data_IF_190632912387
#
_entry.id   IF_190632912387
#
_cell.length_a   1.000
_cell.length_b   1.000
_cell.length_c   1.000
_cell.angle_alpha   90.00
_cell.angle_beta   90.00
_cell.angle_gamma   90.00
#
_symmetry.space_group_name_H-M   'P 1'
#
loop_
_entity.id
_entity.type
_entity.pdbx_description
1 polymer ?
#
# COMPACT_ATOMS: atom_id res chain seq x y z
N UNK A 1 12.00 -54.89 39.34
CA UNK A 1 11.16 -53.96 40.50
C UNK A 1 11.57 -52.45 39.79
N UNK A 2 10.70 -51.46 39.60
CA UNK A 2 10.54 -50.20 39.71
C UNK A 2 10.54 -50.18 38.26
N UNK A 3 9.03 -49.85 37.46
CA UNK A 3 8.59 -48.99 37.76
C UNK A 3 8.33 -47.57 37.80
N UNK A 4 8.34 -46.52 37.26
CA UNK A 4 7.92 -45.41 37.01
C UNK A 4 8.06 -44.88 35.55
N UNK A 5 7.01 -45.24 34.97
CA UNK A 5 6.62 -43.89 33.80
C UNK A 5 5.78 -42.37 34.45
N UNK A 6 6.91 -41.61 33.99
CA UNK A 6 6.76 -39.83 33.95
C UNK A 6 6.42 -39.62 32.51
N UNK A 7 5.04 -39.66 32.50
CA UNK A 7 4.60 -39.04 31.34
C UNK A 7 4.02 -37.22 31.62
N UNK A 8 5.32 -36.63 31.04
CA UNK A 8 4.63 -34.71 31.06
C UNK A 8 4.27 -34.61 29.72
N UNK A 9 3.28 -34.73 29.92
CA UNK A 9 2.04 -34.25 29.04
C UNK A 9 2.26 -32.72 29.01
N UNK A 10 3.62 -31.47 28.30
CA UNK A 10 3.67 -29.98 28.22
C UNK A 10 1.88 -30.20 27.18
N UNK A 11 0.70 -29.92 27.78
CA UNK A 11 0.20 -29.16 26.70
C UNK A 11 0.47 -27.55 26.66
N UNK A 12 0.96 -27.33 25.52
CA UNK A 12 1.72 -26.24 25.26
C UNK A 12 0.06 -25.82 24.57
N UNK A 13 -0.83 -24.95 25.23
CA UNK A 13 -1.73 -24.15 24.97
C UNK A 13 -0.83 -22.79 24.05
N UNK A 14 -0.66 -23.34 23.12
CA UNK A 14 -0.24 -22.28 21.68
C UNK A 14 -1.34 -21.22 21.78
N UNK A 15 -1.97 -20.64 22.63
CA UNK A 15 -3.12 -19.33 22.32
C UNK A 15 -2.29 -18.80 21.25
N UNK A 16 -1.44 -19.60 20.62
CA UNK A 16 -1.11 -18.53 19.27
C UNK A 16 -2.43 -17.62 18.46
N UNK A 17 -2.46 -16.84 18.38
CA UNK A 17 -3.61 -16.31 17.72
C UNK A 17 -3.95 -17.06 16.55
N UNK A 18 -4.72 -17.58 16.25
CA UNK A 18 -6.16 -18.06 14.95
C UNK A 18 -5.35 -17.00 13.65
N UNK A 19 -4.31 -16.55 13.41
CA UNK A 19 -4.67 -15.47 11.86
C UNK A 19 -5.25 -16.71 11.10
N UNK A 20 -6.42 -16.02 10.89
CA UNK A 20 -7.32 -16.31 9.68
C UNK A 20 -6.73 -15.84 8.82
N UNK A 21 -6.79 -16.83 8.20
CA UNK A 21 -5.61 -16.87 6.65
C UNK A 21 -5.97 -15.92 5.50
N UNK A 22 -7.31 -15.13 5.76
CA UNK A 22 -7.97 -13.99 4.96
C UNK A 22 -6.91 -12.55 5.44
N UNK A 23 -6.58 -12.16 6.56
CA UNK A 23 -5.42 -11.33 6.90
C UNK A 23 -4.67 -11.04 6.13
N UNK A 24 -3.84 -11.65 6.06
CA UNK A 24 -2.35 -11.63 5.07
C UNK A 24 -3.18 -11.49 3.37
N UNK A 25 -4.53 -12.16 3.23
CA UNK A 25 -4.72 -12.51 1.64
C UNK A 25 -5.27 -10.88 1.40
N UNK A 26 -5.99 -10.01 2.53
CA UNK A 26 -6.66 -9.19 2.21
C UNK A 26 -5.63 -7.83 2.61
N UNK A 27 -5.16 -8.05 2.71
CA UNK A 27 -3.60 -7.15 3.06
C UNK A 27 -3.14 -6.86 1.80
N UNK A 28 -2.81 -7.90 1.05
CA UNK A 28 -2.44 -8.21 -0.08
C UNK A 28 -3.12 -6.95 -1.05
N UNK A 29 -4.34 -7.66 -1.65
CA UNK A 29 -5.72 -7.22 -2.28
C UNK A 29 -5.37 -5.80 -2.36
N UNK A 30 -5.79 -4.88 -0.81
CA UNK A 30 -6.33 -3.52 -1.23
C UNK A 30 -4.66 -2.82 -1.56
N UNK A 31 -3.52 -3.03 -0.87
CA UNK A 31 -2.54 -2.53 -1.83
C UNK A 31 -2.14 -3.45 -3.35
N UNK A 32 -2.40 -3.89 -3.71
CA UNK A 32 -2.47 -4.17 -5.42
C UNK A 32 -3.54 -3.77 -5.76
N UNK A 33 -4.95 -3.26 -5.56
CA UNK A 33 -5.59 -2.60 -5.72
C UNK A 33 -5.29 -1.15 -6.14
N UNK A 34 -4.81 -0.28 -4.77
CA UNK A 34 -3.97 0.61 -4.94
C UNK A 34 -2.47 1.09 -6.24
N UNK A 35 -2.01 -0.24 -5.90
CA UNK A 35 -1.20 -0.04 -6.79
C UNK A 35 -1.78 -0.11 -8.40
N UNK A 36 -2.22 -0.55 -8.84
CA UNK A 36 -2.99 -0.90 -10.02
C UNK A 36 -3.81 0.27 -10.21
N UNK A 37 -4.06 0.75 -9.37
CA UNK A 37 -4.98 2.15 -9.99
C UNK A 37 -3.94 3.11 -10.12
N UNK A 38 -2.88 3.15 -9.14
CA UNK A 38 -1.96 4.18 -9.65
C UNK A 38 -1.65 4.27 -10.74
N UNK A 39 -0.66 2.97 -10.83
CA UNK A 39 -0.63 2.93 -12.19
C UNK A 39 -0.93 3.17 -13.53
N UNK A 40 -2.31 3.05 -12.89
CA UNK A 40 -3.00 3.67 -14.34
C UNK A 40 -3.69 5.05 -14.93
N UNK A 41 -2.71 5.97 -14.06
CA UNK A 41 -3.47 7.41 -13.15
C UNK A 41 -2.72 8.17 -13.85
N UNK A 42 -1.55 7.74 -15.01
CA UNK A 42 -0.36 8.79 -15.65
C UNK A 42 -1.50 9.71 -16.36
N UNK A 43 -1.36 11.01 -15.61
CA UNK A 43 -1.34 12.60 -16.18
C UNK A 43 -3.15 12.71 -16.25
N UNK A 44 -3.67 12.04 -15.36
CA UNK A 44 -4.59 12.35 -14.91
C UNK A 44 -5.21 12.26 -13.89
N UNK A 45 -5.34 14.01 -13.22
CA UNK A 45 -5.96 14.24 -11.92
C UNK A 45 -7.23 13.24 -11.22
N UNK A 46 -8.13 13.38 -12.14
CA UNK A 46 -9.65 12.13 -11.67
C UNK A 46 -8.89 10.97 -11.19
N UNK A 47 -8.22 10.44 -11.77
CA UNK A 47 -7.73 8.95 -11.53
C UNK A 47 -7.20 8.71 -10.53
N UNK A 48 -5.96 9.91 -10.35
CA UNK A 48 -4.62 10.25 -8.83
C UNK A 48 -5.95 9.92 -7.59
N UNK A 49 -6.72 11.14 -7.77
CA UNK A 49 -7.68 11.40 -6.84
C UNK A 49 -8.41 10.43 -6.34
N UNK A 50 -8.52 9.53 -7.14
CA UNK A 50 -9.78 8.41 -7.35
C UNK A 50 -8.81 7.08 -6.30
N UNK A 51 -7.16 7.56 -6.80
CA UNK A 51 -6.66 6.24 -5.90
C UNK A 51 -6.74 6.99 -4.56
N UNK A 52 -6.49 8.18 -3.87
CA UNK A 52 -6.37 8.47 -2.70
C UNK A 52 -7.29 7.99 -1.46
N UNK A 53 -8.65 7.65 -2.19
CA UNK A 53 -9.81 6.84 -2.03
C UNK A 53 -9.68 5.77 -1.36
N UNK A 54 -8.65 5.07 -2.29
CA UNK A 54 -8.02 3.67 -2.03
C UNK A 54 -6.98 3.79 -0.84
N UNK A 55 -6.14 4.56 -0.74
CA UNK A 55 -4.94 5.08 0.47
C UNK A 55 -6.07 5.22 1.62
N UNK A 56 -6.78 5.99 1.41
CA UNK A 56 -7.62 6.27 2.59
C UNK A 56 -8.52 5.32 3.21
N UNK A 57 -8.93 4.51 2.52
CA UNK A 57 -9.71 2.84 3.17
C UNK A 57 -8.61 2.55 3.83
N UNK A 58 -6.94 1.80 3.11
CA UNK A 58 -5.93 1.36 3.56
C UNK A 58 -4.89 1.96 5.12
N UNK A 59 -5.20 3.00 4.64
CA UNK A 59 -4.63 3.86 6.27
C UNK A 59 -5.61 3.73 7.65
N UNK A 60 -6.94 2.99 7.32
CA UNK A 60 -8.02 2.58 8.44
C UNK A 60 -7.49 1.71 9.32
N UNK A 61 -6.76 0.37 8.72
CA UNK A 61 -6.37 -0.44 9.19
C UNK A 61 -4.66 -0.24 9.58
N UNK A 62 -4.42 -0.44 10.80
CA UNK A 62 -3.22 -0.21 11.74
C UNK A 62 -1.96 -0.54 10.73
N UNK A 63 -2.16 -2.46 10.12
CA UNK A 63 -1.31 -3.04 9.60
C UNK A 63 -0.74 -2.10 8.19
N UNK A 64 -1.72 -1.29 8.09
CA UNK A 64 -1.34 -0.96 6.57
C UNK A 64 -0.77 0.94 6.44
N UNK A 65 -1.36 1.75 7.65
CA UNK A 65 -0.93 2.78 7.81
C UNK A 65 0.15 3.46 7.66
N UNK A 66 1.33 2.69 7.46
CA UNK A 66 2.85 3.22 7.27
C UNK A 66 3.02 3.34 5.58
N UNK A 67 2.44 2.44 4.66
CA UNK A 67 2.54 2.04 3.70
C UNK A 67 1.53 3.43 3.40
N UNK A 68 0.17 3.57 3.46
CA UNK A 68 -0.22 4.23 2.91
C UNK A 68 -0.17 5.87 3.46
N UNK A 69 0.70 6.06 4.07
CA UNK A 69 1.28 7.81 4.84
C UNK A 69 2.10 7.73 3.42
N UNK A 70 3.17 6.27 3.66
CA UNK A 70 4.01 6.70 2.61
C UNK A 70 3.89 7.15 1.26
N UNK A 71 2.85 6.43 0.56
CA UNK A 71 2.08 6.44 -0.94
C UNK A 71 1.61 7.85 -0.72
N UNK A 72 0.57 8.20 -0.14
CA UNK A 72 -0.29 8.95 0.11
C UNK A 72 0.62 10.86 -0.27
N UNK A 73 2.03 10.99 0.64
CA UNK A 73 3.01 11.71 0.22
C UNK A 73 3.29 11.75 -1.41
N UNK A 74 3.87 10.71 -1.98
CA UNK A 74 4.26 10.42 -3.43
C UNK A 74 3.08 10.81 -4.28
N UNK A 75 1.69 10.28 -3.76
CA UNK A 75 0.95 10.79 -5.01
C UNK A 75 0.23 12.42 -4.64
N UNK A 76 0.36 13.17 -3.28
CA UNK A 76 0.26 14.38 -3.38
C UNK A 76 1.41 15.29 -4.50
N UNK A 77 2.74 14.65 -4.30
CA UNK A 77 3.89 15.22 -5.07
C UNK A 77 3.15 15.41 -6.88
N UNK A 78 2.77 14.08 -6.99
CA UNK A 78 1.91 13.91 -8.13
C UNK A 78 1.03 14.48 -9.00
N UNK A 79 0.07 14.83 -7.75
CA UNK A 79 -1.44 14.88 -7.89
C UNK A 79 -0.95 16.96 -7.95
N UNK A 80 0.07 17.40 -7.76
CA UNK A 80 0.55 19.01 -7.48
C UNK A 80 1.13 19.39 -8.95
N UNK A 81 1.66 18.50 -9.21
CA UNK A 81 2.53 18.91 -10.36
C UNK A 81 2.09 18.54 -11.38
N UNK A 82 1.25 17.53 -11.69
CA UNK A 82 -0.36 17.62 -13.16
C UNK A 82 -1.13 18.83 -12.76
N UNK A 83 -1.98 19.07 -11.71
CA UNK A 83 -2.23 20.63 -11.95
C UNK A 83 -1.60 21.68 -12.18
N UNK A 84 -0.16 21.84 -11.51
CA UNK A 84 -0.02 22.87 -12.15
C UNK A 84 0.58 23.10 -13.27
N UNK A 85 0.64 22.15 -13.93
CA UNK A 85 0.62 22.16 -15.48
C UNK A 85 -0.78 22.84 -16.09
N UNK A 86 -1.45 21.87 -15.64
CA UNK A 86 -2.79 22.82 -16.42
C UNK A 86 -3.21 24.04 -16.27
N UNK A 87 -2.15 24.28 -14.99
CA UNK A 87 -2.46 25.97 -14.99
C UNK A 87 -1.38 26.59 -15.32
N UNK A 88 -0.75 25.95 -16.59
CA UNK A 88 0.62 26.81 -17.29
C UNK A 88 1.88 26.41 -17.10
N UNK A 89 2.45 25.68 -17.17
CA UNK A 89 3.97 25.79 -16.95
C UNK A 89 4.57 24.78 -17.89
N UNK A 90 4.69 24.83 -19.13
CA UNK A 90 4.29 23.61 -20.35
C UNK A 90 5.58 22.39 -20.11
N UNK A 91 6.68 23.06 -20.53
CA UNK A 91 7.76 22.24 -20.73
C UNK A 91 8.67 21.47 -19.88
N UNK A 92 9.20 22.57 -18.93
CA UNK A 92 10.03 21.93 -17.98
C UNK A 92 9.44 21.71 -16.65
N UNK A 93 8.17 21.62 -16.20
CA UNK A 93 7.24 20.69 -15.44
C UNK A 93 7.03 19.64 -16.36
N UNK A 94 6.72 19.59 -17.04
CA UNK A 94 6.47 17.63 -18.23
C UNK A 94 7.21 17.30 -17.63
N UNK A 95 8.56 17.63 -17.74
CA UNK A 95 10.19 16.61 -17.15
C UNK A 95 9.78 16.11 -15.81
N UNK A 96 9.47 17.14 -14.57
CA UNK A 96 9.48 16.91 -13.86
C UNK A 96 8.24 15.92 -12.72
N UNK A 97 6.94 16.37 -13.80
CA UNK A 97 5.83 15.30 -13.45
C UNK A 97 5.80 14.13 -13.80
N UNK A 98 6.76 13.86 -15.37
CA UNK A 98 7.36 12.61 -16.11
C UNK A 98 7.98 11.89 -15.10
N UNK A 99 9.11 12.52 -14.10
CA UNK A 99 10.24 11.70 -13.02
C UNK A 99 9.87 11.49 -11.89
N UNK A 100 8.82 12.20 -11.67
CA UNK A 100 7.54 11.99 -10.18
C UNK A 100 6.79 10.69 -10.62
N UNK A 101 6.32 10.75 -11.57
CA UNK A 101 4.82 9.78 -12.13
C UNK A 101 6.20 8.30 -11.73
N UNK A 102 7.28 8.62 -12.57
CA UNK A 102 7.99 7.68 -12.69
C UNK A 102 8.40 6.73 -11.18
N UNK A 103 9.08 7.28 -10.54
CA UNK A 103 9.28 6.95 -9.13
C UNK A 103 7.86 6.48 -8.60
N UNK A 104 6.77 7.53 -8.74
CA UNK A 104 5.95 6.55 -8.13
C UNK A 104 5.51 5.39 -8.58
N UNK A 105 5.27 5.58 -10.32
CA UNK A 105 5.06 3.91 -10.77
C UNK A 105 6.30 3.03 -10.54
N UNK A 106 7.40 3.00 -10.43
CA UNK A 106 8.57 2.25 -10.11
C UNK A 106 8.29 1.59 -8.41
N UNK A 107 7.48 2.81 -7.69
CA UNK A 107 7.39 1.93 -6.29
C UNK A 107 6.02 1.04 -6.22
N UNK A 108 5.42 1.15 -7.60
CA UNK A 108 3.94 0.64 -7.20
C UNK A 108 4.13 -0.74 -8.36
N UNK A 109 5.18 -0.83 -8.87
CA UNK A 109 5.73 -2.84 -10.43
C UNK A 109 5.28 -3.48 -9.50
N UNK A 110 5.91 -3.50 -8.48
CA UNK A 110 5.99 -5.29 -7.71
C UNK A 110 5.57 -5.43 -6.34
N UNK A 111 4.93 -4.58 -6.12
CA UNK A 111 4.17 -4.44 -4.70
C UNK A 111 2.85 -5.82 -4.31
#
# INVERSE_FOLDING_TARGET
MKKQLFVALVALAIAGCSATADAPRQESRLKEAYSACIRSAQGNPDKVDACQTVLSELRKEKQHQAFAEQQQVKVLDYQHCINARKMGNDEEASVICTRIWQELHASNQSQ
#
